data_IF_042186264594
#
_entry.id   IF_042186264594
#
_cell.length_a   1.000
_cell.length_b   1.000
_cell.length_c   1.000
_cell.angle_alpha   90.00
_cell.angle_beta   90.00
_cell.angle_gamma   90.00
#
_symmetry.space_group_name_H-M   'P 1'
#
loop_
_entity.id
_entity.type
_entity.pdbx_description
1 polymer ?
#
# COMPACT_ATOMS: atom_id res chain seq x y z
N UNK A 1 -32.58 -35.84 -25.59
CA UNK A 1 -33.08 -35.34 -25.18
C UNK A 1 -32.07 -34.42 -23.84
N UNK A 2 -30.86 -34.15 -24.62
CA UNK A 2 -29.46 -33.86 -24.18
C UNK A 2 -29.79 -32.85 -22.85
N UNK A 3 -30.36 -32.97 -21.82
CA UNK A 3 -30.24 -31.71 -20.67
C UNK A 3 -28.36 -31.07 -20.87
N UNK A 4 -28.59 -29.82 -21.42
CA UNK A 4 -27.53 -29.34 -21.49
C UNK A 4 -27.17 -28.89 -20.07
N UNK A 5 -25.81 -29.52 -19.70
CA UNK A 5 -25.37 -28.73 -18.22
C UNK A 5 -25.28 -26.92 -18.31
N UNK A 6 -26.22 -26.55 -17.38
CA UNK A 6 -26.01 -24.84 -17.60
C UNK A 6 -24.22 -24.96 -17.27
N UNK A 7 -23.72 -24.33 -18.34
CA UNK A 7 -22.43 -23.56 -18.07
C UNK A 7 -22.20 -23.05 -16.88
N UNK A 8 -20.99 -23.29 -16.57
CA UNK A 8 -20.24 -22.60 -14.88
C UNK A 8 -20.80 -21.02 -15.29
N UNK A 9 -21.38 -20.77 -13.75
CA UNK A 9 -21.41 -18.86 -14.71
C UNK A 9 -20.19 -18.63 -14.10
N UNK A 10 -19.96 -17.38 -14.94
CA UNK A 10 -18.47 -17.02 -14.50
C UNK A 10 -18.31 -16.22 -13.08
N UNK A 11 -17.11 -16.63 -12.85
CA UNK A 11 -16.56 -16.24 -11.25
C UNK A 11 -16.81 -14.85 -11.11
N UNK A 12 -17.32 -13.98 -9.84
CA UNK A 12 -17.15 -12.65 -10.01
C UNK A 12 -16.07 -12.14 -9.27
N UNK A 13 -15.32 -11.02 -9.70
CA UNK A 13 -14.29 -10.43 -9.67
C UNK A 13 -14.35 -9.20 -8.86
N UNK A 14 -14.36 -9.17 -7.72
CA UNK A 14 -14.17 -7.35 -6.97
C UNK A 14 -12.76 -6.87 -6.69
N UNK A 15 -11.97 -5.59 -7.93
CA UNK A 15 -10.99 -4.89 -7.56
C UNK A 15 -10.70 -3.82 -6.38
N UNK A 16 -10.28 -3.85 -5.63
CA UNK A 16 -9.67 -3.04 -4.87
C UNK A 16 -8.33 -2.04 -5.42
N UNK A 17 -8.88 -0.78 -6.10
CA UNK A 17 -8.24 -0.09 -6.60
C UNK A 17 -8.16 1.48 -5.60
N UNK A 18 -6.99 1.86 -6.08
CA UNK A 18 -6.98 3.59 -4.66
C UNK A 18 -5.33 3.82 -4.66
N UNK A 19 -5.09 4.99 -4.32
CA UNK A 19 -3.92 5.64 -3.86
C UNK A 19 -2.92 4.71 -3.15
N UNK A 20 -1.64 5.01 -2.96
CA UNK A 20 -0.95 4.54 -1.71
C UNK A 20 -1.37 4.66 -0.52
N UNK A 21 -1.47 4.36 0.42
CA UNK A 21 -1.82 4.65 1.86
C UNK A 21 -3.74 4.69 1.86
N UNK A 22 -4.37 4.16 0.86
CA UNK A 22 -5.66 4.76 1.10
C UNK A 22 -6.67 3.51 1.58
N UNK A 23 -6.08 2.71 2.76
CA UNK A 23 -6.32 1.65 3.49
C UNK A 23 -7.14 0.66 2.23
N UNK A 24 -6.14 0.24 1.20
CA UNK A 24 -6.62 -1.44 0.74
C UNK A 24 -6.42 -2.51 1.45
N UNK A 25 -5.18 -2.48 1.52
CA UNK A 25 -4.94 -3.75 2.68
C UNK A 25 -6.06 -3.56 3.74
N UNK A 26 -6.27 -2.74 4.80
CA UNK A 26 -7.11 -2.56 5.89
C UNK A 26 -8.36 -3.15 5.21
N UNK A 27 -8.50 -2.83 4.27
CA UNK A 27 -10.53 -3.16 4.32
C UNK A 27 -10.34 -4.75 3.66
N UNK A 28 -9.23 -5.50 3.14
CA UNK A 28 -8.97 -6.18 2.29
C UNK A 28 -9.12 -7.29 3.54
N UNK A 29 -7.88 -7.09 4.82
CA UNK A 29 -7.76 -7.98 5.77
C UNK A 29 -9.40 -8.04 6.64
N UNK A 30 -10.19 -6.56 6.72
CA UNK A 30 -11.45 -6.61 7.26
C UNK A 30 -12.61 -7.57 6.87
N UNK A 31 -12.62 -7.78 5.14
CA UNK A 31 -13.46 -8.08 4.68
C UNK A 31 -13.58 -9.53 4.72
N UNK A 32 -11.38 -10.10 4.68
CA UNK A 32 -11.77 -11.52 4.84
C UNK A 32 -12.25 -11.78 6.26
N UNK A 33 -12.23 -11.51 7.41
CA UNK A 33 -12.62 -11.34 8.80
C UNK A 33 -14.16 -12.01 8.63
N UNK A 34 -14.87 -10.97 7.84
CA UNK A 34 -16.51 -11.06 7.74
C UNK A 34 -17.19 -11.90 7.31
N UNK A 35 -16.95 -11.52 5.58
CA UNK A 35 -16.82 -12.82 4.72
C UNK A 35 -16.89 -14.12 4.97
N UNK A 36 -17.08 -14.91 6.12
CA UNK A 36 -16.73 -16.06 6.76
C UNK A 36 -17.39 -17.20 5.71
N UNK A 37 -18.90 -17.23 4.88
CA UNK A 37 -19.26 -18.21 4.63
C UNK A 37 -18.97 -18.07 2.52
N UNK A 38 -18.06 -16.96 2.56
CA UNK A 38 -17.99 -17.38 1.16
C UNK A 38 -16.44 -17.65 0.79
N UNK A 39 -16.19 -18.52 -0.60
CA UNK A 39 -14.80 -19.10 -0.64
C UNK A 39 -14.40 -18.54 -1.69
N UNK A 40 -13.13 -17.50 -0.65
CA UNK A 40 -12.46 -15.95 -1.63
C UNK A 40 -11.15 -16.69 -1.96
N UNK A 41 -10.99 -16.31 -3.13
CA UNK A 41 -9.72 -16.10 -3.73
C UNK A 41 -9.40 -14.93 -4.00
N UNK A 42 -8.00 -14.71 -3.19
CA UNK A 42 -7.15 -13.18 -2.93
C UNK A 42 -5.92 -13.49 -4.00
N UNK A 43 -5.81 -12.18 -4.43
CA UNK A 43 -4.76 -11.59 -5.57
C UNK A 43 -4.23 -10.76 -5.13
N UNK A 44 -3.47 -10.00 -4.13
CA UNK A 44 -2.17 -9.12 -3.96
C UNK A 44 -1.27 -8.52 -4.59
N UNK A 45 -1.31 -7.50 -5.51
CA UNK A 45 -0.37 -7.07 -5.99
C UNK A 45 0.70 -5.61 -4.86
N UNK A 46 1.73 -6.04 -4.25
CA UNK A 46 2.44 -5.21 -4.13
C UNK A 46 3.84 -4.71 -4.43
N UNK A 47 3.81 -3.22 -4.54
CA UNK A 47 5.36 -2.43 -5.02
C UNK A 47 6.32 -2.24 -4.12
N UNK A 48 5.92 -3.13 -3.14
CA UNK A 48 6.89 -2.98 -1.65
C UNK A 48 7.48 -4.33 -2.26
N UNK A 49 9.27 -4.34 -2.32
CA UNK A 49 9.74 -6.05 -2.07
C UNK A 49 9.97 -6.37 -0.85
N UNK A 50 9.61 -5.94 0.18
CA UNK A 50 8.64 -5.96 1.16
C UNK A 50 7.62 -6.45 1.69
N UNK A 51 7.17 -7.76 1.41
CA UNK A 51 6.29 -8.34 1.86
C UNK A 51 5.79 -8.39 3.38
N UNK A 52 5.72 -6.91 3.52
CA UNK A 52 4.85 -6.24 5.21
C UNK A 52 3.35 -6.16 4.72
N UNK A 53 2.95 -6.05 3.63
CA UNK A 53 1.24 -6.17 3.31
C UNK A 53 1.12 -7.11 2.94
N UNK A 54 1.80 -8.07 1.87
CA UNK A 54 1.27 -9.09 2.11
C UNK A 54 1.19 -10.64 3.23
N UNK A 55 1.90 -10.56 4.22
CA UNK A 55 2.24 -11.07 5.26
C UNK A 55 1.32 -10.45 6.28
N UNK A 56 0.36 -9.29 6.25
CA UNK A 56 -0.65 -8.48 6.82
C UNK A 56 -2.03 -9.75 6.30
N UNK A 57 -1.77 -9.90 5.45
CA UNK A 57 -3.55 -10.59 4.60
C UNK A 57 -3.29 -12.12 5.36
N UNK A 58 -2.18 -12.53 5.15
CA UNK A 58 -2.20 -14.47 5.01
C UNK A 58 -2.60 -14.61 6.67
N UNK A 59 -3.72 -15.13 6.43
CA UNK A 59 -4.01 -16.31 7.26
C UNK A 59 -3.79 -17.46 7.25
N UNK A 60 -2.70 -18.25 8.05
CA UNK A 60 -2.29 -19.39 7.36
C UNK A 60 -3.43 -20.60 7.61
N UNK A 61 -4.31 -20.39 7.86
CA UNK A 61 -5.31 -21.23 8.31
C UNK A 61 -6.52 -21.28 7.11
N UNK A 62 -6.85 -19.92 6.34
CA UNK A 62 -7.66 -19.57 5.25
C UNK A 62 -7.43 -19.62 4.22
N UNK A 63 -6.21 -18.67 4.12
CA UNK A 63 -5.42 -18.06 3.05
C UNK A 63 -4.24 -18.51 2.72
N UNK A 64 -3.85 -19.34 1.98
CA UNK A 64 -2.03 -19.78 2.06
C UNK A 64 -2.02 -19.97 -0.17
N UNK A 65 -0.83 -19.93 0.07
CA UNK A 65 -0.20 -20.23 -1.57
C UNK A 65 -0.48 -21.91 -1.86
N UNK A 66 -0.52 -22.54 -0.64
CA UNK A 66 -0.49 -23.98 -0.70
C UNK A 66 -1.87 -24.64 -0.66
N UNK A 67 -2.81 -23.93 -0.66
CA UNK A 67 -4.57 -23.52 -1.04
C UNK A 67 -4.69 -23.09 -2.32
N UNK A 68 -3.79 -22.80 -3.04
CA UNK A 68 -3.97 -22.51 -3.73
C UNK A 68 -4.73 -21.21 -4.29
N UNK A 69 -5.74 -20.50 -3.34
CA UNK A 69 -6.71 -19.21 -2.89
C UNK A 69 -6.22 -18.05 -2.69
N UNK A 70 -4.37 -17.42 -2.75
CA UNK A 70 -4.03 -16.81 -2.92
C UNK A 70 -3.04 -16.75 -3.72
N UNK A 71 -2.46 -15.60 -3.83
CA UNK A 71 -1.88 -15.10 -4.87
C UNK A 71 -0.85 -14.02 -4.64
N UNK A 72 0.52 -13.75 -4.60
CA UNK A 72 0.78 -12.57 -4.49
C UNK A 72 2.00 -11.85 -5.66
N UNK A 73 1.76 -11.09 -6.49
CA UNK A 73 2.18 -10.67 -7.61
C UNK A 73 3.35 -9.05 -6.73
N UNK A 74 4.67 -9.34 -7.28
CA UNK A 74 5.71 -8.96 -6.49
C UNK A 74 6.17 -7.67 -7.44
N UNK A 75 7.00 -6.22 -7.19
CA UNK A 75 7.71 -5.86 -8.24
C UNK A 75 6.30 -5.20 -9.26
N UNK A 76 5.81 -4.40 -9.37
CA UNK A 76 5.93 -3.73 -10.13
C UNK A 76 4.12 -3.27 -10.34
N UNK A 77 3.91 -2.49 -11.60
CA UNK A 77 2.35 -2.51 -11.52
C UNK A 77 1.93 -3.40 -12.58
N UNK A 78 0.55 -3.86 -12.38
CA UNK A 78 -0.44 -4.94 -13.35
C UNK A 78 -0.14 -4.16 -14.95
N UNK A 79 -0.68 -2.73 -14.89
CA UNK A 79 -0.24 -2.25 -16.36
C UNK A 79 1.01 -2.28 -16.94
N UNK A 80 1.95 -2.54 -16.50
CA UNK A 80 3.60 -2.49 -17.07
C UNK A 80 3.91 -4.05 -16.44
N UNK A 81 5.38 -4.03 -15.94
CA UNK A 81 6.13 -5.01 -16.27
C UNK A 81 5.21 -6.23 -15.57
N UNK A 82 4.18 -6.49 -14.75
CA UNK A 82 3.38 -7.57 -14.46
C UNK A 82 2.25 -8.27 -14.80
N UNK A 83 1.82 -7.81 -15.79
CA UNK A 83 0.90 -7.60 -16.81
C UNK A 83 0.99 -9.42 -17.22
N UNK A 84 2.06 -10.21 -17.43
CA UNK A 84 2.01 -11.45 -17.40
C UNK A 84 2.08 -12.11 -16.35
N UNK A 85 2.60 -12.12 -15.64
CA UNK A 85 2.35 -12.67 -14.03
C UNK A 85 0.62 -12.72 -13.49
N UNK A 86 0.56 -11.33 -13.56
CA UNK A 86 -1.39 -11.46 -13.02
C UNK A 86 -2.08 -12.12 -14.37
N UNK A 87 -2.03 -12.24 -15.63
CA UNK A 87 -2.66 -13.26 -16.80
C UNK A 87 -2.50 -14.74 -16.30
N UNK A 88 -1.31 -15.19 -16.26
CA UNK A 88 -0.75 -15.96 -15.13
C UNK A 88 -1.25 -16.66 -14.81
N UNK A 89 -1.91 -16.05 -13.41
CA UNK A 89 -2.63 -16.74 -12.10
C UNK A 89 -4.27 -16.30 -12.27
N UNK A 90 -4.69 -15.59 -13.29
CA UNK A 90 -5.79 -15.51 -14.03
C UNK A 90 -6.12 -16.71 -14.54
N UNK A 91 -4.99 -17.22 -15.69
CA UNK A 91 -5.14 -18.52 -15.83
C UNK A 91 -5.05 -19.56 -15.36
N UNK A 92 -4.87 -19.49 -14.37
CA UNK A 92 -4.43 -20.80 -13.37
C UNK A 92 -5.69 -20.70 -12.18
N UNK A 93 -6.59 -19.79 -12.10
CA UNK A 93 -7.89 -19.80 -11.48
C UNK A 93 -9.45 -20.01 -12.55
N UNK A 94 -8.89 -20.02 -13.55
CA UNK A 94 -9.70 -20.38 -14.76
C UNK A 94 -11.04 -21.32 -14.68
N UNK A 95 -12.15 -21.44 -14.39
CA UNK A 95 -12.49 -22.84 -13.95
C UNK A 95 -12.44 -23.56 -12.63
N UNK A 96 -12.31 -22.79 -11.95
CA UNK A 96 -11.97 -23.08 -10.20
C UNK A 96 -13.75 -22.86 -9.63
N UNK A 97 -14.52 -24.58 -9.39
CA UNK A 97 -15.63 -24.53 -9.18
C UNK A 97 -15.26 -24.33 -7.33
N UNK A 98 -14.15 -24.18 -6.67
CA UNK A 98 -13.80 -24.53 -5.19
C UNK A 98 -13.76 -22.95 -4.47
N UNK A 99 -13.97 -22.03 -5.62
CA UNK A 99 -14.08 -20.37 -5.16
C UNK A 99 -15.47 -19.98 -5.42
N UNK A 100 -15.85 -18.75 -4.97
CA UNK A 100 -17.20 -18.18 -4.80
C UNK A 100 -17.05 -16.91 -5.64
N UNK A 101 -16.10 -16.44 -5.47
CA UNK A 101 -15.23 -15.22 -5.62
C UNK A 101 -13.88 -14.74 -5.30
N UNK A 102 -13.15 -13.88 -5.94
CA UNK A 102 -12.15 -13.36 -6.49
C UNK A 102 -12.03 -11.79 -5.88
N UNK A 103 -10.87 -12.06 -4.88
CA UNK A 103 -10.57 -10.21 -4.81
C UNK A 103 -9.22 -9.80 -5.14
N UNK A 104 -8.92 -8.84 -5.44
CA UNK A 104 -8.01 -8.64 -6.16
C UNK A 104 -7.49 -7.18 -5.70
N UNK A 105 -6.50 -6.67 -4.71
CA UNK A 105 -5.84 -5.51 -4.30
C UNK A 105 -4.91 -5.11 -5.37
N UNK A 106 -5.02 -3.85 -6.06
CA UNK A 106 -3.88 -3.40 -6.59
C UNK A 106 -2.76 -2.47 -6.11
N UNK A 107 -1.64 -2.73 -6.77
CA UNK A 107 -1.08 -1.33 -6.36
C UNK A 107 -1.37 0.21 -6.49
N UNK A 108 -0.68 0.99 -5.40
CA UNK A 108 -1.59 2.49 -5.58
C UNK A 108 -1.66 2.77 -7.02
N UNK A 109 0.05 2.40 -7.64
CA UNK A 109 0.37 3.50 -9.00
C UNK A 109 -0.13 2.56 -10.63
N UNK A 110 -1.55 1.31 -10.27
CA UNK A 110 -2.01 0.28 -11.31
C UNK A 110 -2.73 1.18 -11.90
N UNK A 111 -2.78 1.73 -13.41
CA UNK A 111 -3.43 2.31 -13.61
C UNK A 111 -4.58 0.91 -14.48
N UNK A 112 -6.39 1.22 -13.98
CA UNK A 112 -6.92 0.37 -14.03
C UNK A 112 -7.62 -0.11 -14.97
N UNK A 113 -7.43 0.24 -16.45
CA UNK A 113 -7.72 0.07 -17.60
C UNK A 113 -6.92 -1.38 -18.26
N UNK A 114 -5.97 -1.59 -18.24
CA UNK A 114 -5.36 -3.06 -18.61
C UNK A 114 -5.74 -3.89 -17.76
N UNK A 115 -6.17 -3.68 -16.56
CA UNK A 115 -6.29 -4.86 -15.66
C UNK A 115 -7.76 -5.48 -15.84
N UNK A 116 -8.75 -4.15 -16.07
CA UNK A 116 -10.03 -4.60 -16.81
C UNK A 116 -9.57 -5.39 -17.75
N UNK A 117 -8.91 -4.91 -18.54
CA UNK A 117 -8.93 -5.74 -19.89
C UNK A 117 -8.62 -6.87 -19.74
N UNK A 118 -7.82 -7.54 -19.09
CA UNK A 118 -6.80 -8.80 -18.84
C UNK A 118 -8.15 -9.44 -18.17
N UNK A 119 -8.72 -9.04 -16.88
CA UNK A 119 -9.97 -9.47 -16.40
C UNK A 119 -11.52 -10.08 -17.34
N UNK A 120 -11.54 -8.65 -18.65
CA UNK A 120 -12.55 -9.08 -19.51
C UNK A 120 -12.40 -10.30 -20.70
N UNK A 121 -10.66 -9.89 -21.25
CA UNK A 121 -10.33 -11.20 -21.43
C UNK A 121 -11.02 -12.36 -21.43
N UNK A 122 -10.78 -13.02 -20.42
CA UNK A 122 -11.25 -14.64 -19.66
C UNK A 122 -12.81 -14.48 -19.85
N UNK A 123 -13.39 -14.92 -20.57
CA UNK A 123 -15.10 -15.37 -20.27
C UNK A 123 -15.52 -16.07 -18.72
N UNK A 124 -14.99 -16.82 -18.06
CA UNK A 124 -14.62 -17.13 -17.16
C UNK A 124 -14.65 -16.74 -15.76
N UNK A 125 -14.43 -15.17 -16.03
CA UNK A 125 -14.74 -14.45 -15.28
C UNK A 125 -15.57 -12.91 -15.40
N UNK A 126 -16.42 -12.74 -14.42
CA UNK A 126 -17.25 -11.29 -14.90
C UNK A 126 -16.49 -10.31 -13.29
N UNK A 127 -16.62 -9.00 -13.67
CA UNK A 127 -15.72 -7.94 -12.90
C UNK A 127 -16.91 -7.55 -12.50
N UNK A 128 -17.33 -7.71 -10.88
CA UNK A 128 -18.34 -7.56 -10.34
C UNK A 128 -18.28 -5.89 -9.83
N UNK A 129 -17.70 -5.53 -9.28
CA UNK A 129 -17.44 -4.52 -8.41
C UNK A 129 -16.18 -3.79 -8.42
N UNK A 130 -15.40 -2.69 -8.83
CA UNK A 130 -14.39 -2.34 -8.94
C UNK A 130 -14.55 -0.74 -8.00
N UNK A 131 -13.65 -0.94 -6.59
CA UNK A 131 -13.76 -0.23 -5.70
C UNK A 131 -12.51 0.59 -5.97
N UNK A 132 -12.84 2.25 -5.67
CA UNK A 132 -11.97 2.96 -5.83
C UNK A 132 -11.94 3.60 -3.91
N UNK A 133 -10.36 3.23 -3.30
CA UNK A 133 -10.60 4.44 -2.10
C UNK A 133 -9.72 5.37 -2.45
N UNK A 134 -10.16 6.59 -1.61
CA UNK A 134 -9.44 7.49 -0.99
C UNK A 134 -9.39 7.62 -0.41
N UNK A 135 -8.26 8.28 0.54
CA UNK A 135 -7.74 8.52 1.69
C UNK A 135 -8.19 10.19 1.50
N UNK A 136 -9.40 10.57 2.70
CA UNK A 136 -10.06 11.69 2.60
C UNK A 136 -9.46 13.10 3.29
N UNK A 137 -7.87 12.44 3.90
CA UNK A 137 -6.51 13.56 4.64
C UNK A 137 -6.33 14.50 3.36
N UNK A 138 -5.71 12.93 2.99
CA UNK A 138 -4.68 13.06 1.63
C UNK A 138 -5.63 13.74 0.32
N UNK A 139 -6.90 13.39 -0.03
CA UNK A 139 -7.58 14.16 -1.35
C UNK A 139 -7.85 15.47 -0.64
N UNK A 140 -7.94 16.06 0.46
CA UNK A 140 -8.38 17.30 0.90
C UNK A 140 -6.76 17.85 0.98
N UNK A 141 -5.47 17.17 1.18
CA UNK A 141 -4.20 18.39 1.26
C UNK A 141 -4.07 18.64 -0.29
N UNK A 142 -3.62 17.49 -0.86
CA UNK A 142 -3.39 17.33 -2.60
C UNK A 142 -3.67 17.66 -3.56
N UNK A 143 -5.14 17.14 -2.87
CA UNK A 143 -6.14 17.62 -4.26
C UNK A 143 -7.18 18.57 -3.72
N UNK A 144 -7.00 19.36 -3.00
CA UNK A 144 -8.12 20.41 -2.57
C UNK A 144 -9.52 20.03 -2.21
N UNK A 145 -9.53 18.68 -2.16
CA UNK A 145 -10.91 17.97 -1.95
C UNK A 145 -11.14 17.74 -3.52
N UNK A 146 -10.84 17.31 -4.59
CA UNK A 146 -11.11 17.14 -5.78
C UNK A 146 -10.94 18.52 -6.60
N UNK A 147 -11.04 19.23 -6.14
CA UNK A 147 -11.33 20.59 -6.85
C UNK A 147 -9.94 20.77 -7.76
N UNK A 148 -8.90 20.43 -7.54
CA UNK A 148 -7.49 20.25 -8.54
C UNK A 148 -7.15 19.24 -9.41
N UNK A 149 -8.32 18.08 -9.16
CA UNK A 149 -8.31 17.26 -10.05
C UNK A 149 -9.05 17.72 -11.58
N UNK A 150 -9.28 18.95 -11.71
CA UNK A 150 -10.04 19.74 -12.99
C UNK A 150 -9.40 20.58 -13.71
N UNK A 151 -8.20 20.36 -13.82
CA UNK A 151 -7.06 21.60 -14.17
C UNK A 151 -5.72 22.00 -13.80
N UNK A 152 -5.63 21.02 -12.63
CA UNK A 152 -3.84 21.40 -12.55
C UNK A 152 -3.30 19.58 -12.84
N UNK A 153 -2.25 19.96 -14.03
CA UNK A 153 -0.70 19.07 -14.19
C UNK A 153 -0.49 18.61 -12.56
N UNK A 154 -1.09 18.03 -11.87
CA UNK A 154 -0.61 16.68 -11.00
C UNK A 154 0.18 15.44 -11.44
N UNK A 155 1.53 14.77 -11.63
CA UNK A 155 1.75 13.73 -12.17
C UNK A 155 0.63 12.68 -11.68
N UNK A 156 0.05 12.91 -10.50
CA UNK A 156 -0.38 11.50 -9.83
C UNK A 156 -2.38 12.05 -10.00
N UNK A 157 -2.86 13.13 -11.01
CA UNK A 157 -4.05 13.39 -10.92
C UNK A 157 -4.75 12.29 -12.04
N UNK A 158 -4.23 12.13 -13.36
CA UNK A 158 -4.92 11.43 -14.12
C UNK A 158 -4.77 10.72 -13.93
N UNK A 159 -4.03 9.21 -13.20
CA UNK A 159 -4.31 8.03 -12.85
C UNK A 159 -5.25 7.86 -11.51
N UNK A 160 -5.49 8.86 -10.81
CA UNK A 160 -5.81 9.07 -9.65
C UNK A 160 -7.78 9.16 -10.40
N UNK A 161 -7.95 10.15 -11.35
CA UNK A 161 -9.00 10.31 -12.07
C UNK A 161 -9.63 9.38 -12.66
N UNK A 162 -8.44 8.75 -13.27
CA UNK A 162 -9.03 7.40 -13.99
C UNK A 162 -9.66 5.97 -12.79
N UNK A 163 -8.43 6.32 -12.20
CA UNK A 163 -9.12 5.29 -10.68
C UNK A 163 -10.72 5.68 -9.86
N UNK A 164 -10.95 6.89 -10.20
CA UNK A 164 -12.12 7.25 -9.78
C UNK A 164 -13.23 7.40 -10.77
N UNK A 165 -13.01 7.48 -11.81
CA UNK A 165 -13.72 7.61 -13.49
C UNK A 165 -14.50 5.85 -13.42
N UNK A 166 -13.69 5.12 -13.72
CA UNK A 166 -13.62 3.61 -13.20
C UNK A 166 -14.09 2.97 -12.81
N UNK A 167 -14.47 3.48 -11.02
CA UNK A 167 -15.09 2.99 -9.98
C UNK A 167 -16.89 3.10 -10.35
N UNK A 168 -17.34 1.66 -9.79
CA UNK A 168 -18.46 1.53 -9.75
C UNK A 168 -18.91 1.58 -8.23
N UNK A 169 -18.18 1.99 -7.28
CA UNK A 169 -18.36 2.01 -5.90
C UNK A 169 -16.96 3.02 -5.44
N UNK A 170 -16.68 4.07 -5.10
CA UNK A 170 -15.92 4.72 -4.06
C UNK A 170 -16.26 4.89 -2.98
N UNK A 171 -15.23 4.76 -1.88
CA UNK A 171 -15.07 4.40 -0.85
C UNK A 171 -14.10 5.42 0.34
N UNK A 172 -14.47 6.86 0.27
CA UNK A 172 -13.65 7.79 1.21
C UNK A 172 -13.32 7.58 2.42
N UNK A 173 -12.17 6.80 2.70
CA UNK A 173 -11.77 6.76 4.02
C UNK A 173 -10.70 7.33 4.88
N UNK A 174 -10.86 7.02 6.07
CA UNK A 174 -10.42 7.80 7.44
C UNK A 174 -11.02 8.98 7.64
N UNK A 175 -12.11 9.24 7.41
CA UNK A 175 -13.26 10.06 7.19
C UNK A 175 -13.07 10.71 9.23
N UNK A 176 -12.61 10.16 9.98
CA UNK A 176 -12.65 10.37 11.14
C UNK A 176 -11.36 11.38 11.51
N UNK A 177 -10.40 11.84 10.06
CA UNK A 177 -9.26 12.40 10.19
C UNK A 177 -9.88 13.85 10.09
N UNK A 178 -10.77 13.87 9.11
CA UNK A 178 -11.39 15.90 8.49
C UNK A 178 -12.62 15.99 8.81
N UNK A 179 -12.81 17.47 8.97
CA UNK A 179 -14.38 18.01 9.42
C UNK A 179 -15.63 17.51 8.72
N UNK A 180 -16.25 17.70 9.18
CA UNK A 180 -17.63 16.55 8.58
C UNK A 180 -18.21 17.70 7.05
N UNK A 181 -17.44 19.27 7.25
CA UNK A 181 -18.04 19.86 6.03
C UNK A 181 -16.54 20.09 4.89
N UNK A 182 -15.65 18.85 4.79
CA UNK A 182 -14.85 18.80 3.97
C UNK A 182 -15.33 17.16 3.92
N UNK A 183 -15.56 16.68 4.31
CA UNK A 183 -16.60 15.66 3.47
C UNK A 183 -17.78 15.30 2.18
N UNK A 184 -18.50 16.51 2.98
CA UNK A 184 -19.74 17.18 2.16
C UNK A 184 -19.04 17.46 1.14
N UNK A 185 -18.05 18.26 0.76
CA UNK A 185 -17.42 18.62 -0.35
C UNK A 185 -16.50 18.18 -1.44
N UNK A 186 -15.61 16.82 -0.83
CA UNK A 186 -15.49 16.01 -1.21
C UNK A 186 -16.49 15.15 -2.70
N UNK A 187 -17.07 15.00 -1.36
CA UNK A 187 -18.57 14.32 -2.05
C UNK A 187 -19.07 15.01 -3.01
N UNK A 188 -19.32 16.16 -3.20
CA UNK A 188 -20.01 16.54 -4.55
C UNK A 188 -18.59 16.48 -5.51
N UNK A 189 -17.42 16.69 -5.41
CA UNK A 189 -16.77 16.87 -6.43
C UNK A 189 -16.35 15.40 -7.11
N UNK A 190 -16.39 14.16 -6.12
CA UNK A 190 -16.39 12.55 -6.65
C UNK A 190 -17.95 12.50 -6.91
N UNK A 191 -19.01 12.80 -6.70
CA UNK A 191 -19.80 12.62 -7.52
C UNK A 191 -19.89 13.31 -8.81
N UNK A 192 -18.96 14.69 -8.97
CA UNK A 192 -19.34 15.44 -9.87
C UNK A 192 -18.11 14.67 -11.30
N UNK A 193 -16.97 13.63 -10.36
CA UNK A 193 -16.05 12.96 -11.35
C UNK A 193 -16.66 11.58 -11.59
N UNK A 194 -17.76 11.88 -11.19
CA UNK A 194 -18.65 9.86 -11.52
C UNK A 194 -19.76 9.78 -10.79
N UNK A 195 -20.93 10.45 -11.34
CA UNK A 195 -21.87 10.51 -10.93
C UNK A 195 -22.54 8.85 -10.68
N UNK A 196 -21.92 8.06 -11.53
CA UNK A 196 -22.33 6.45 -11.39
C UNK A 196 -22.43 5.84 -10.52
N UNK A 197 -20.91 6.06 -9.93
CA UNK A 197 -20.66 5.16 -8.60
C UNK A 197 -21.24 5.71 -7.06
N UNK A 198 -21.68 4.48 -6.49
CA UNK A 198 -21.54 4.35 -5.23
C UNK A 198 -20.75 4.88 -4.19
N UNK A 199 -21.12 6.09 -3.52
CA UNK A 199 -19.66 6.91 -3.07
C UNK A 199 -20.46 5.99 -1.48
N UNK A 200 -19.21 6.11 -0.19
CA UNK A 200 -19.73 6.16 0.94
C UNK A 200 -18.44 6.32 1.50
N UNK A 201 -18.85 6.69 3.08
CA UNK A 201 -18.24 7.38 4.08
C UNK A 201 -17.56 6.14 5.10
N UNK A 202 -15.94 5.93 4.98
CA UNK A 202 -15.75 4.52 5.58
C UNK A 202 -14.62 4.85 6.66
N UNK A 203 -14.98 4.37 7.96
CA UNK A 203 -14.28 4.54 8.61
C UNK A 203 -13.36 3.17 9.79
N UNK A 204 -12.03 3.80 9.27
CA UNK A 204 -11.26 1.55 9.72
C UNK A 204 -11.83 0.60 9.18
N UNK A 205 -12.24 0.92 7.65
CA UNK A 205 -12.37 -0.27 7.12
C UNK A 205 -13.74 -0.91 7.35
N UNK A 206 -14.90 0.12 7.85
CA UNK A 206 -16.01 -1.11 8.61
C UNK A 206 -17.28 -0.46 7.02
N UNK A 207 -17.53 -1.49 6.22
CA UNK A 207 -18.61 -1.62 5.21
C UNK A 207 -18.96 -2.92 5.52
N UNK A 208 -20.45 -3.03 4.84
CA UNK A 208 -20.67 -4.63 4.62
C UNK A 208 -20.20 -5.18 3.65
N UNK A 209 -19.95 -6.44 3.56
CA UNK A 209 -19.42 -7.54 2.10
C UNK A 209 -20.28 -7.18 1.21
N UNK A 210 -21.51 -7.50 1.44
CA UNK A 210 -22.20 -7.11 0.39
C UNK A 210 -22.34 -5.93 -0.29
N UNK A 211 -22.23 -4.95 0.03
CA UNK A 211 -21.92 -3.65 -0.89
C UNK A 211 -20.52 -3.52 -1.88
N UNK A 212 -19.59 -4.49 -1.14
CA UNK A 212 -18.59 -5.12 -2.17
C UNK A 212 -18.27 -6.18 -3.23
N UNK A 213 -19.29 -7.18 -2.61
CA UNK A 213 -19.21 -8.73 -3.14
C UNK A 213 -20.66 -8.93 -3.78
N UNK A 214 -20.64 -8.88 -4.81
CA UNK A 214 -22.27 -9.59 -5.31
C UNK A 214 -22.98 -8.73 -6.01
N UNK A 215 -22.14 -7.66 -6.24
CA UNK A 215 -23.08 -6.32 -6.33
C UNK A 215 -23.48 -6.03 -7.85
N UNK A 216 -22.89 -7.31 -8.74
CA UNK A 216 -23.61 -7.07 -10.14
C UNK A 216 -23.30 -5.82 -10.96
N UNK A 217 -22.71 -4.72 -10.25
CA UNK A 217 -22.72 -3.03 -10.87
C UNK A 217 -21.91 -2.81 -11.37
N UNK A 218 -20.76 -3.53 -12.04
CA UNK A 218 -19.91 -2.47 -12.86
C UNK A 218 -20.45 -3.07 -14.34
N UNK A 219 -20.43 -1.57 -14.75
CA UNK A 219 -20.50 -1.52 -16.26
C UNK A 219 -19.58 -1.62 -17.01
N UNK A 220 -19.38 -2.62 -17.52
CA UNK A 220 -18.16 -2.94 -18.78
C UNK A 220 -18.43 -1.99 -19.76
N UNK A 221 -19.34 -1.62 -20.63
CA UNK A 221 -19.72 -0.73 -21.86
C UNK A 221 -19.01 1.00 -21.04
N UNK A 222 -19.69 1.25 -20.10
CA UNK A 222 -19.23 2.80 -20.09
C UNK A 222 -18.07 2.52 -19.26
N UNK A 223 -16.95 1.62 -19.20
CA UNK A 223 -16.07 1.63 -18.88
C UNK A 223 -14.74 1.87 -20.15
N UNK A 224 -15.23 1.38 -21.46
CA UNK A 224 -15.46 0.77 -22.75
C UNK A 224 -15.36 2.34 -23.25
N UNK A 225 -16.56 3.40 -22.82
CA UNK A 225 -16.76 4.21 -23.99
C UNK A 225 -15.11 5.45 -23.11
N UNK A 226 -15.50 5.15 -22.06
CA UNK A 226 -14.40 6.27 -21.22
C UNK A 226 -13.20 6.04 -21.77
N UNK A 227 -12.61 4.79 -21.65
CA UNK A 227 -11.32 4.56 -22.27
C UNK A 227 -11.05 4.48 -23.56
N UNK A 228 -12.73 4.78 -24.54
CA UNK A 228 -11.95 5.19 -25.85
C UNK A 228 -11.77 6.49 -25.82
N UNK A 229 -12.42 7.23 -24.76
CA UNK A 229 -12.33 9.02 -24.88
C UNK A 229 -10.76 9.20 -24.49
N UNK A 230 -10.48 8.06 -23.83
CA UNK A 230 -8.99 8.50 -23.36
C UNK A 230 -7.57 8.30 -24.42
N UNK A 231 -8.40 7.28 -25.35
CA UNK A 231 -7.63 7.49 -26.46
C UNK A 231 -7.17 8.45 -27.92
N UNK A 232 -8.51 9.34 -27.70
CA UNK A 232 -8.33 10.56 -28.35
C UNK A 232 -7.68 12.06 -27.55
N UNK A 233 -7.44 12.00 -26.43
CA UNK A 233 -7.05 13.14 -25.91
C UNK A 233 -5.70 13.01 -25.89
N UNK A 234 -4.70 12.10 -26.83
CA UNK A 234 -3.48 11.65 -26.64
C UNK A 234 -2.71 11.79 -25.31
N UNK A 235 -3.58 11.30 -24.74
CA UNK A 235 -2.86 10.50 -23.48
C UNK A 235 -2.17 9.26 -24.38
N UNK A 236 -0.86 9.22 -24.64
CA UNK A 236 -0.30 8.56 -25.36
C UNK A 236 -0.45 6.95 -24.35
N UNK A 237 -0.07 5.61 -25.09
CA UNK A 237 -0.42 5.16 -24.47
C UNK A 237 0.35 4.51 -23.18
N UNK A 238 -0.90 4.15 -22.05
CA UNK A 238 -0.55 4.32 -20.63
C UNK A 238 0.64 5.28 -20.11
N UNK A 239 0.65 6.15 -20.46
CA UNK A 239 2.58 6.72 -19.92
C UNK A 239 2.24 5.39 -18.68
N UNK A 240 3.72 5.03 -18.86
CA UNK A 240 4.28 3.97 -17.51
C UNK A 240 4.28 5.13 -16.88
N UNK A 241 3.72 5.45 -15.81
CA UNK A 241 3.54 6.30 -14.56
C UNK A 241 5.18 5.89 -14.61
N UNK A 242 6.21 6.56 -14.45
CA UNK A 242 7.66 6.29 -14.05
C UNK A 242 7.79 6.30 -12.65
N UNK A 243 6.87 5.94 -12.43
CA UNK A 243 6.62 5.00 -10.58
C UNK A 243 7.38 3.92 -10.53
N UNK A 244 8.43 3.86 -9.58
CA UNK A 244 9.03 3.11 -9.39
C UNK A 244 9.34 2.44 -8.14
N UNK A 245 9.81 1.73 -7.55
CA UNK A 245 10.18 1.41 -5.90
C UNK A 245 11.82 1.04 -5.91
N UNK A 246 12.16 1.77 -4.84
CA UNK A 246 14.07 1.61 -4.59
C UNK A 246 13.64 1.37 -3.17
N UNK A 247 14.26 -0.02 -2.61
CA UNK A 247 14.56 -0.42 -1.59
C UNK A 247 15.83 -0.25 -0.67
N UNK A 248 16.46 0.47 0.44
CA UNK A 248 17.39 0.70 0.73
C UNK A 248 17.38 -0.22 1.93
N UNK A 249 18.50 -0.17 2.01
CA UNK A 249 18.97 -1.22 3.57
C UNK A 249 20.52 -1.70 3.65
N UNK A 250 20.50 -0.75 5.10
CA UNK A 250 21.38 -0.17 5.70
C UNK A 250 21.94 -0.58 7.21
N UNK A 251 22.29 -0.95 7.65
CA UNK A 251 22.80 -1.61 9.20
C UNK A 251 23.10 0.08 9.80
N UNK A 252 23.60 0.97 9.11
CA UNK A 252 23.99 1.94 10.05
C UNK A 252 22.35 2.80 10.52
N UNK A 253 22.99 3.65 11.40
CA UNK A 253 21.37 4.23 12.05
C UNK A 253 21.60 5.35 11.12
N UNK A 254 19.98 6.17 10.81
CA UNK A 254 19.64 7.67 10.33
C UNK A 254 20.38 8.57 11.78
N UNK A 255 20.97 9.64 11.14
CA UNK A 255 20.87 10.56 12.12
C UNK A 255 19.57 11.55 11.89
N UNK A 256 19.07 11.68 13.42
CA UNK A 256 17.99 12.34 13.91
C UNK A 256 17.49 13.47 12.76
N UNK A 257 18.55 14.60 13.09
CA UNK A 257 18.53 15.57 12.54
C UNK A 257 18.54 15.73 10.68
N UNK A 258 19.60 14.87 10.49
CA UNK A 258 19.98 15.20 9.09
C UNK A 258 18.53 14.52 8.47
N UNK A 259 17.62 13.77 9.13
CA UNK A 259 17.00 12.89 8.44
C UNK A 259 15.22 14.16 8.34
N UNK A 260 15.22 14.87 9.68
CA UNK A 260 14.20 15.52 9.71
C UNK A 260 14.62 16.83 8.98
N UNK A 261 15.42 17.00 8.15
CA UNK A 261 15.93 18.79 7.89
C UNK A 261 15.44 17.75 5.97
N UNK A 262 15.41 16.95 5.51
CA UNK A 262 16.01 15.54 4.49
C UNK A 262 14.20 16.01 3.98
N UNK A 263 13.19 15.50 5.34
CA UNK A 263 11.92 15.57 5.01
C UNK A 263 11.01 16.26 5.19
N UNK A 264 11.52 17.71 5.64
CA UNK A 264 10.81 18.95 5.50
C UNK A 264 11.62 19.90 4.32
N UNK A 265 12.26 19.36 3.28
CA UNK A 265 13.06 19.72 2.36
C UNK A 265 12.33 19.43 0.95
N UNK A 266 12.78 18.37 1.08
CA UNK A 266 12.15 17.21 -0.04
C UNK A 266 11.10 16.44 0.22
N UNK A 267 10.20 16.40 0.99
CA UNK A 267 8.69 16.07 0.84
C UNK A 267 7.64 16.58 0.29
N UNK A 268 6.85 15.45 -0.88
CA UNK A 268 6.05 16.86 -1.51
C UNK A 268 6.21 16.48 -3.06
N UNK A 269 7.30 16.39 -3.44
CA UNK A 269 7.96 16.65 -5.28
C UNK A 269 7.92 15.21 -5.36
N UNK A 270 7.56 14.54 -5.91
CA UNK A 270 7.75 13.21 -6.79
C UNK A 270 7.80 11.79 -5.85
N UNK A 271 7.83 12.18 -4.52
CA UNK A 271 8.14 11.10 -3.40
C UNK A 271 6.41 10.95 -3.21
N UNK A 272 5.82 9.69 -3.33
CA UNK A 272 4.68 9.42 -2.96
C UNK A 272 4.38 8.39 -1.75
N UNK A 273 5.68 7.99 -1.19
CA UNK A 273 5.54 6.92 -0.19
C UNK A 273 7.22 6.65 -0.09
N UNK A 274 7.11 6.38 1.35
CA UNK A 274 8.42 5.82 1.96
C UNK A 274 7.83 4.84 2.86
N UNK A 275 8.20 3.88 3.41
CA UNK A 275 7.87 2.38 4.25
C UNK A 275 8.78 1.77 4.35
N UNK A 276 9.27 1.30 5.96
CA UNK A 276 10.14 0.56 6.48
C UNK A 276 10.09 0.74 7.95
N UNK A 277 11.40 0.32 8.34
CA UNK A 277 11.91 -0.12 9.74
C UNK A 277 13.29 1.06 9.51
N UNK A 278 13.22 1.64 10.52
CA UNK A 278 14.74 3.22 10.68
C UNK A 278 15.16 2.51 12.35
N UNK A 279 16.56 2.88 12.37
CA UNK A 279 17.03 3.23 13.92
C UNK A 279 17.49 4.25 13.99
N UNK A 280 17.86 4.77 15.00
CA UNK A 280 18.96 6.51 15.30
C UNK A 280 19.62 6.04 16.72
N UNK A 281 20.32 7.04 16.24
CA UNK A 281 21.53 6.57 17.68
C UNK A 281 20.72 7.24 19.27
N UNK A 282 19.82 8.70 18.65
CA UNK A 282 18.76 8.94 19.94
C UNK A 282 17.95 7.56 20.18
N UNK A 283 17.70 6.85 19.76
CA UNK A 283 16.42 5.76 20.03
C UNK A 283 16.67 4.75 19.72
N UNK A 284 18.19 4.36 19.95
CA UNK A 284 18.62 2.81 19.91
C UNK A 284 18.12 1.65 19.95
N UNK A 285 17.09 1.90 21.30
CA UNK A 285 16.53 0.48 21.58
C UNK A 285 15.41 0.26 20.49
N UNK A 286 14.49 1.78 20.02
CA UNK A 286 13.00 1.57 19.10
C UNK A 286 13.36 0.49 18.10
N UNK A 287 12.42 -0.37 17.85
CA UNK A 287 12.00 -0.60 16.38
C UNK A 287 11.08 0.53 15.54
N UNK A 288 11.41 1.54 15.14
CA UNK A 288 10.47 2.18 14.26
C UNK A 288 10.12 1.93 13.23
N UNK A 289 8.99 1.60 13.56
CA UNK A 289 7.80 1.33 11.87
C UNK A 289 7.54 3.40 11.24
N UNK A 290 8.54 3.86 9.91
CA UNK A 290 8.22 5.10 8.98
C UNK A 290 7.24 4.38 8.19
N UNK A 291 6.12 5.39 8.26
CA UNK A 291 5.52 5.42 7.25
C UNK A 291 5.15 6.76 6.57
N UNK A 292 5.51 7.15 5.59
CA UNK A 292 4.94 8.33 4.59
C UNK A 292 4.50 8.31 3.88
N UNK A 293 2.80 9.17 3.23
CA UNK A 293 2.45 8.92 2.26
C UNK A 293 2.28 11.03 2.15
N UNK A 294 2.38 10.90 0.84
CA UNK A 294 2.34 12.32 -0.04
C UNK A 294 3.32 13.20 1.31
N UNK A 295 3.15 14.05 2.10
CA UNK A 295 3.27 15.33 3.00
C UNK A 295 2.79 14.56 4.38
N UNK A 296 2.68 13.83 4.58
CA UNK A 296 2.13 13.25 5.74
C UNK A 296 3.32 12.32 6.37
N UNK A 297 4.16 12.20 7.76
CA UNK A 297 4.87 11.45 8.26
C UNK A 297 4.27 10.56 9.42
N UNK A 298 3.81 9.51 9.23
CA UNK A 298 3.99 8.66 10.64
C UNK A 298 4.93 7.67 11.55
N UNK A 299 5.04 8.12 12.23
CA UNK A 299 6.44 6.98 13.55
C UNK A 299 5.67 6.01 14.50
N UNK A 300 5.77 4.94 14.18
CA UNK A 300 4.84 4.01 15.18
C UNK A 300 6.32 3.41 15.93
N UNK A 301 6.21 3.25 17.21
CA UNK A 301 6.96 2.04 17.84
C UNK A 301 6.11 0.80 18.09
N UNK A 302 7.24 -0.31 16.88
CA UNK A 302 6.90 -1.57 16.90
C UNK A 302 7.27 -2.66 18.03
N UNK A 303 8.86 -1.93 18.67
CA UNK A 303 9.22 -3.43 19.09
C UNK A 303 10.83 -2.71 19.71
N UNK A 304 11.56 -3.68 20.62
CA UNK A 304 12.48 -3.45 20.23
C UNK A 304 13.74 -4.28 20.22
N UNK A 305 14.95 -3.53 19.52
CA UNK A 305 16.11 -4.26 19.18
C UNK A 305 16.68 -5.04 20.33
N UNK A 306 17.03 -6.47 19.85
CA UNK A 306 17.20 -7.83 20.72
C UNK A 306 18.42 -7.30 20.87
N UNK A 307 19.71 -6.45 20.29
CA UNK A 307 20.82 -6.31 21.09
C UNK A 307 20.14 -4.94 21.94
N UNK A 308 19.63 -3.91 21.74
CA UNK A 308 19.37 -3.02 22.99
C UNK A 308 18.72 -3.90 24.05
N UNK A 309 17.94 -4.82 24.03
CA UNK A 309 17.60 -5.96 25.21
C UNK A 309 18.77 -6.40 25.79
N UNK A 310 19.36 -6.60 25.35
CA UNK A 310 20.38 -7.55 25.72
C UNK A 310 21.75 -6.60 26.35
N UNK A 311 22.04 -5.83 25.75
CA UNK A 311 23.18 -4.68 25.96
C UNK A 311 22.39 -3.55 27.84
N UNK A 312 21.32 -3.70 27.49
CA UNK A 312 20.81 -2.50 28.65
C UNK A 312 19.33 -3.24 29.51
N UNK A 313 19.75 -4.28 29.91
CA UNK A 313 18.57 -5.01 30.80
C UNK A 313 18.30 -4.04 32.04
N UNK A 314 17.50 -3.83 31.78
CA UNK A 314 16.33 -2.75 32.52
C UNK A 314 15.78 -3.31 33.73
N UNK A 315 16.11 -4.94 33.91
CA UNK A 315 15.96 -5.59 35.27
C UNK A 315 14.55 -6.19 34.76
N UNK A 316 13.81 -6.19 33.73
CA UNK A 316 12.87 -6.78 32.69
C UNK A 316 12.89 -8.38 32.84
N UNK A 317 14.05 -8.16 32.30
CA UNK A 317 14.18 -10.18 31.14
C UNK A 317 15.02 -10.87 33.06
N UNK A 318 14.66 -11.95 32.37
CA UNK A 318 15.30 -13.08 33.52
C UNK A 318 16.44 -13.71 32.88
N UNK A 319 17.28 -14.44 33.11
CA UNK A 319 18.79 -14.36 32.93
C UNK A 319 18.75 -15.50 31.56
N UNK A 320 17.56 -16.77 31.41
CA UNK A 320 17.20 -17.23 30.28
C UNK A 320 16.63 -16.99 29.17
N UNK A 321 16.16 -15.66 29.52
CA UNK A 321 15.27 -15.03 27.96
C UNK A 321 16.78 -14.15 27.62
N UNK A 322 17.33 -13.82 28.20
CA UNK A 322 18.71 -12.77 27.84
C UNK A 322 19.68 -14.21 27.35
N UNK A 323 19.93 -15.55 27.38
CA UNK A 323 20.66 -16.25 27.21
C UNK A 323 20.02 -16.22 25.68
N UNK A 324 18.61 -16.75 25.90
CA UNK A 324 17.94 -16.51 24.62
C UNK A 324 18.46 -15.89 23.41
N UNK A 325 17.79 -14.44 23.93
CA UNK A 325 18.08 -13.48 22.66
C UNK A 325 19.63 -13.08 22.62
N UNK A 326 20.70 -13.79 23.07
CA UNK A 326 22.13 -13.67 22.77
C UNK A 326 22.56 -14.43 21.61
N UNK A 327 22.00 -16.14 22.06
CA UNK A 327 21.59 -16.57 20.80
C UNK A 327 20.95 -16.44 19.41
N UNK A 328 20.21 -15.46 19.74
CA UNK A 328 18.95 -15.02 18.41
C UNK A 328 20.55 -14.42 17.73
N UNK A 329 20.81 -13.50 18.38
CA UNK A 329 22.25 -12.50 17.77
C UNK A 329 23.44 -12.90 17.18
N UNK A 330 23.31 -14.08 17.08
CA UNK A 330 24.49 -14.88 16.68
C UNK A 330 24.48 -14.91 14.97
N UNK A 331 25.71 -14.34 14.73
CA UNK A 331 25.65 -14.02 12.98
C UNK A 331 25.08 -12.66 12.67
N UNK A 332 24.45 -11.69 13.32
CA UNK A 332 23.98 -10.40 13.47
C UNK A 332 25.44 -9.20 13.00
N UNK A 333 25.03 -8.45 12.59
CA UNK A 333 26.23 -7.13 12.75
C UNK A 333 26.94 -7.34 13.66
N UNK A 334 28.27 -6.54 13.90
CA UNK A 334 29.47 -6.87 15.23
C UNK A 334 29.18 -5.58 15.47
N UNK A 335 28.84 -4.48 14.98
CA UNK A 335 28.41 -3.56 15.79
C UNK A 335 26.77 -2.73 16.44
N UNK A 336 25.80 -3.09 15.56
CA UNK A 336 24.52 -2.93 15.71
C UNK A 336 24.11 -3.97 15.99
N UNK A 337 24.52 -5.20 15.97
CA UNK A 337 23.61 -6.16 16.48
C UNK A 337 22.41 -6.55 15.30
N UNK A 338 21.24 -6.62 15.45
CA UNK A 338 20.03 -6.92 14.66
C UNK A 338 19.46 -5.85 14.66
N UNK A 339 20.32 -4.44 14.50
CA UNK A 339 19.54 -3.11 14.22
C UNK A 339 19.91 -3.28 12.60
N UNK A 340 18.78 -2.58 11.86
CA UNK A 340 19.30 -2.14 10.32
C UNK A 340 18.03 -1.30 10.28
N UNK A 341 18.23 -0.15 9.23
CA UNK A 341 17.28 0.39 8.45
C UNK A 341 16.95 -0.25 6.98
N UNK A 342 15.63 -0.52 6.79
CA UNK A 342 15.07 -1.27 5.53
C UNK A 342 14.00 -0.46 4.91
N UNK A 343 14.48 0.82 4.27
CA UNK A 343 13.12 1.06 3.93
C UNK A 343 12.51 1.31 1.97
N UNK A 344 11.70 0.87 1.71
CA UNK A 344 11.12 1.02 0.67
C UNK A 344 10.41 2.92 -0.08
N UNK A 345 11.24 3.09 -0.79
CA UNK A 345 10.93 4.60 -1.64
C UNK A 345 10.06 4.34 -2.74
N UNK A 346 9.03 5.19 -2.64
CA UNK A 346 8.36 5.04 -4.16
C UNK A 346 7.95 6.84 -4.43
N UNK A 347 8.34 6.49 -5.81
CA UNK A 347 8.33 7.93 -6.80
C UNK A 347 8.59 7.86 -8.01
N UNK A 348 8.64 8.96 -8.59
CA UNK A 348 9.24 9.22 -10.18
C UNK A 348 10.16 8.98 -9.68
N UNK A 349 11.18 8.15 -11.06
CA UNK A 349 12.45 7.76 -11.37
C UNK A 349 13.16 9.01 -10.82
N UNK A 350 13.17 9.86 -11.42
CA UNK A 350 13.96 11.37 -11.17
C UNK A 350 14.36 11.71 -9.55
N UNK A 351 13.10 11.98 -9.16
CA UNK A 351 12.72 12.45 -7.54
C UNK A 351 12.86 11.12 -6.79
N UNK A 352 12.75 10.10 -6.64
CA UNK A 352 13.26 8.98 -6.37
C UNK A 352 14.88 8.77 -6.11
N UNK A 353 15.40 9.04 -6.96
CA UNK A 353 16.65 8.74 -7.22
C UNK A 353 17.29 9.92 -6.35
N UNK A 354 17.20 11.08 -6.52
CA UNK A 354 17.75 12.50 -5.99
C UNK A 354 17.12 11.54 -4.76
N UNK A 355 16.25 11.95 -4.24
CA UNK A 355 15.87 11.65 -2.56
C UNK A 355 16.48 10.05 -1.97
N UNK A 356 16.69 9.19 -2.61
CA UNK A 356 17.48 8.02 -2.18
C UNK A 356 19.06 8.76 -2.00
N UNK A 357 19.66 9.38 -2.81
CA UNK A 357 20.75 9.41 -2.26
C UNK A 357 21.34 10.61 -1.54
N UNK A 358 20.13 11.72 -1.31
CA UNK A 358 19.72 12.43 -0.24
C UNK A 358 19.71 11.33 1.08
N UNK A 359 18.78 10.53 0.97
CA UNK A 359 18.60 9.65 2.39
C UNK A 359 19.38 9.03 2.96
N UNK A 360 19.94 8.67 1.45
CA UNK A 360 21.84 7.75 2.37
C UNK A 360 22.87 8.63 2.87
N UNK A 361 23.02 9.58 2.53
CA UNK A 361 23.58 11.00 3.15
C UNK A 361 23.43 11.03 4.31
N UNK A 362 21.99 10.65 4.99
CA UNK A 362 21.34 10.82 6.32
C UNK A 362 21.52 9.58 7.23
N UNK A 363 22.80 8.35 6.85
CA UNK A 363 23.29 7.69 7.36
C UNK A 363 24.43 8.14 8.27
N UNK A 364 24.34 8.05 9.69
CA UNK A 364 25.86 8.63 10.26
C UNK A 364 26.74 8.18 9.84
N UNK A 365 27.77 8.52 9.91
CA UNK A 365 29.28 8.76 9.52
C UNK A 365 29.95 7.74 10.52
N UNK A 366 31.14 6.96 10.27
CA UNK A 366 32.05 6.53 11.29
C UNK A 366 32.73 6.90 12.80
N UNK A 367 32.60 8.56 12.68
CA UNK A 367 32.84 8.98 13.72
C UNK A 367 31.65 9.39 14.24
N UNK A 368 30.06 9.63 13.76
CA UNK A 368 29.38 9.86 14.79
C UNK A 368 29.03 8.11 14.79
N UNK A 369 29.23 7.02 14.63
CA UNK A 369 29.16 6.15 15.04
C UNK A 369 30.05 5.67 15.98
N UNK A 370 31.10 5.99 16.17
CA UNK A 370 31.94 6.15 17.22
C UNK A 370 31.79 7.06 18.46
N UNK A 371 31.01 7.99 18.58
CA UNK A 371 30.36 8.87 19.40
C UNK A 371 29.19 8.38 19.92
N UNK A 372 28.22 7.15 18.92
CA UNK A 372 27.23 6.46 19.63
C UNK A 372 27.59 5.72 20.70
N UNK A 373 28.56 4.81 20.41
CA UNK A 373 28.93 4.18 20.80
C UNK A 373 29.82 4.35 22.33
N UNK A 374 30.17 5.98 22.13
CA UNK A 374 30.87 6.44 23.89
C UNK A 374 29.31 6.55 24.75
N UNK A 375 28.09 6.92 24.10
CA UNK A 375 27.50 7.24 24.70
C UNK A 375 27.22 8.52 24.33
N UNK A 376 27.58 9.34 23.59
CA UNK A 376 27.37 11.05 23.55
C UNK A 376 25.96 11.16 22.55
N UNK A 377 25.41 12.44 22.81
CA UNK A 377 24.13 12.44 23.10
C UNK A 377 23.54 13.09 21.38
N UNK A 378 22.44 12.67 20.77
CA UNK A 378 22.25 12.77 18.86
C UNK A 378 21.02 13.95 19.41
N UNK A 379 20.67 15.28 18.43
CA UNK A 379 20.20 16.38 18.28
C UNK A 379 18.70 15.49 17.87
N UNK A 380 17.78 15.05 18.22
CA UNK A 380 16.55 14.95 18.23
C UNK A 380 15.45 15.56 17.83
N UNK A 381 14.81 16.40 16.33
CA UNK A 381 13.75 17.12 16.60
C UNK A 381 12.31 16.28 16.62
N UNK A 382 12.66 15.27 16.70
CA UNK A 382 11.13 14.11 16.05
C UNK A 382 10.39 13.94 17.50
N UNK A 383 9.00 14.20 17.11
CA UNK A 383 8.08 13.75 18.29
C UNK A 383 9.03 12.78 19.39
N UNK A 384 8.75 13.19 20.80
CA UNK A 384 9.37 11.88 21.88
C UNK A 384 8.19 11.17 22.28
N UNK A 385 6.58 11.51 22.15
CA UNK A 385 5.49 10.55 22.17
C UNK A 385 5.43 9.70 20.73
N UNK A 386 5.37 8.67 20.93
CA UNK A 386 4.96 7.59 19.94
C UNK A 386 3.71 7.05 19.83
N UNK A 387 3.19 6.53 19.16
CA UNK A 387 2.11 5.86 19.38
C UNK A 387 2.20 4.34 19.69
N UNK A 388 1.79 3.86 20.33
CA UNK A 388 2.14 2.28 20.89
C UNK A 388 0.75 1.85 19.70
N UNK A 389 1.27 0.65 18.97
CA UNK A 389 0.44 0.74 18.29
C UNK A 389 0.26 -0.92 18.88
#
# INVERSE_FOLDING_TARGET
>A
MHLMNPSPQPLPVTVFSGFLGSGKTTLLRRLLREAKDTRLGVIVNDLSELEVDGDLVRDPERFNEQRGNFASIHTGSISGTQRAAFAGVLDAWCGRSDLDHVIIETSGSTHPWPMIQEISARPEFTLDTFVTLIDAKVFMEDHGGGRLLRGVVSPQAPLMAAQIQLANVILLTKTEKVIPQAIELMAKHLTALNPSAALYSVNYGRIKPELLLGTGSFNRHQAQDLAAEWQHDDVGEAASYDLGSTVITDPRPLHPRRLWTLFRERLGAGIHRSKGFIWMPSRDCDVLLWNQAAGSIEMELMAYWKAALVSNPDGRLVPEEITTLRGMLHGTHPDFGDRACELTVIGTAHDRDIFVQDLKACFCTDDEITAWQRGETFDDPWPKTLLLV
#
